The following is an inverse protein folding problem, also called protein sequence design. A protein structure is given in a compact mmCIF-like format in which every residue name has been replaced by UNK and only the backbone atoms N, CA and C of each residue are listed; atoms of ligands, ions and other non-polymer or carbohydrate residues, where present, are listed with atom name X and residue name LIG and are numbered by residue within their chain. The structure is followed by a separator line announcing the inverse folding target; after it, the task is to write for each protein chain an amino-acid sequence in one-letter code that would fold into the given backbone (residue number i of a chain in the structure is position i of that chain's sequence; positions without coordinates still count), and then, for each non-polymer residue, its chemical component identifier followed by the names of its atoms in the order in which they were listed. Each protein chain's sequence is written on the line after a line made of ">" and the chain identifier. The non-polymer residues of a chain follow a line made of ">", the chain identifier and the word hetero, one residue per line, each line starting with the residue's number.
data_IF_959236747889
#
_entry.id   IF_959236747889
#
_cell.length_a   1.000
_cell.length_b   1.000
_cell.length_c   1.000
_cell.angle_alpha   90.00
_cell.angle_beta   90.00
_cell.angle_gamma   90.00
#
_symmetry.space_group_name_H-M   'P 1'
#
loop_
_entity.id
_entity.type
_entity.pdbx_description
1 polymer ?
#
# COMPACT_ATOMS: atom_id res chain seq x y z
N UNK A 1 4.95 13.74 -26.95
CA UNK A 1 4.86 12.98 -26.01
C UNK A 1 3.39 12.66 -25.79
N UNK A 2 3.30 10.72 -25.60
CA UNK A 2 1.90 10.18 -25.62
C UNK A 2 1.77 10.32 -24.39
N UNK A 3 0.42 9.88 -24.18
CA UNK A 3 0.18 9.78 -22.75
C UNK A 3 0.96 8.57 -22.51
N UNK A 4 1.07 7.72 -23.09
CA UNK A 4 1.91 6.55 -22.57
C UNK A 4 3.10 6.56 -22.11
N UNK A 5 3.68 7.56 -22.51
CA UNK A 5 5.51 8.36 -21.73
C UNK A 5 5.35 8.07 -20.12
N UNK A 6 3.78 8.85 -20.11
CA UNK A 6 4.06 9.39 -18.31
C UNK A 6 3.80 8.23 -16.94
N UNK A 7 3.60 7.36 -17.64
CA UNK A 7 3.63 6.04 -16.45
C UNK A 7 5.17 5.19 -16.62
N UNK A 8 5.90 5.12 -17.62
CA UNK A 8 7.07 4.46 -17.89
C UNK A 8 8.02 3.97 -16.85
N UNK A 9 8.00 3.08 -16.32
CA UNK A 9 9.30 2.68 -14.87
C UNK A 9 10.64 3.27 -15.66
N UNK A 10 11.32 4.27 -14.96
CA UNK A 10 12.53 5.33 -15.58
C UNK A 10 13.70 4.37 -14.44
N UNK A 11 14.35 3.53 -14.78
CA UNK A 11 15.42 3.15 -13.97
C UNK A 11 15.94 4.33 -13.02
N UNK A 12 16.03 4.36 -11.56
CA UNK A 12 16.80 5.20 -11.16
C UNK A 12 18.10 5.76 -11.22
N UNK A 13 18.97 6.73 -10.68
CA UNK A 13 19.97 7.55 -10.79
C UNK A 13 20.99 6.17 -10.27
N UNK A 14 21.96 6.16 -11.06
CA UNK A 14 23.35 4.79 -10.65
C UNK A 14 23.71 5.64 -9.11
N UNK A 15 23.61 4.51 -8.17
CA UNK A 15 23.94 5.27 -6.90
C UNK A 15 25.59 5.38 -6.54
N UNK A 16 26.40 5.84 -6.07
CA UNK A 16 27.86 5.40 -5.91
C UNK A 16 27.78 4.43 -5.21
N UNK A 17 28.82 3.58 -5.69
CA UNK A 17 29.17 2.27 -5.06
C UNK A 17 29.99 2.71 -3.67
N UNK A 18 29.48 1.92 -2.66
CA UNK A 18 30.42 1.93 -1.55
C UNK A 18 31.74 0.72 -1.79
N UNK A 19 32.81 1.44 -1.01
CA UNK A 19 33.73 0.49 -1.56
C UNK A 19 33.26 -0.88 -0.18
N UNK A 20 32.46 -1.47 0.58
CA UNK A 20 32.37 -2.29 1.37
C UNK A 20 31.01 -3.25 0.79
N UNK A 21 30.56 -2.85 -0.15
CA UNK A 21 29.25 -3.53 -1.02
C UNK A 21 29.39 -4.81 -1.16
N UNK A 22 28.14 -5.74 -0.72
CA UNK A 22 28.66 -7.50 -1.12
C UNK A 22 29.95 -7.67 -0.22
N UNK A 23 30.36 -7.36 0.22
CA UNK A 23 32.07 -7.69 1.12
C UNK A 23 31.37 -8.53 2.33
N UNK A 24 31.82 -9.93 2.01
CA UNK A 24 31.84 -11.02 2.81
C UNK A 24 30.19 -12.02 3.47
N UNK A 25 28.93 -11.34 2.05
CA UNK A 25 27.97 -12.24 1.53
C UNK A 25 28.25 -12.88 0.20
N UNK A 26 27.28 -13.55 0.23
CA UNK A 26 27.37 -14.70 -0.64
C UNK A 26 25.69 -14.77 -1.71
N UNK A 27 25.36 -14.76 -2.74
CA UNK A 27 24.14 -14.81 -3.95
C UNK A 27 24.38 -15.98 -4.66
N UNK A 28 22.95 -16.64 -4.73
CA UNK A 28 22.94 -17.93 -5.09
C UNK A 28 22.05 -17.74 -6.52
N UNK A 29 22.62 -18.32 -8.03
CA UNK A 29 21.70 -18.27 -8.64
C UNK A 29 21.16 -19.77 -9.06
N UNK A 30 19.99 -19.65 -9.48
CA UNK A 30 19.26 -20.99 -9.91
C UNK A 30 18.56 -20.89 -11.15
N UNK A 31 18.91 -21.86 -12.18
CA UNK A 31 18.83 -22.16 -13.47
C UNK A 31 17.31 -23.48 -13.74
N UNK A 32 16.82 -22.65 -13.97
CA UNK A 32 15.24 -23.91 -13.96
C UNK A 32 14.92 -23.92 -15.83
N UNK A 33 16.06 -25.41 -16.15
CA UNK A 33 15.51 -25.29 -17.19
C UNK A 33 15.90 -26.91 -17.48
N UNK A 34 14.80 -27.90 -18.04
CA UNK A 34 15.32 -29.55 -18.15
C UNK A 34 16.14 -29.45 -19.53
N UNK A 35 16.14 -28.71 -20.27
CA UNK A 35 16.91 -29.10 -21.34
C UNK A 35 18.66 -28.57 -21.04
N UNK A 36 18.96 -28.00 -19.90
CA UNK A 36 19.89 -27.57 -19.35
C UNK A 36 20.58 -28.43 -18.06
N UNK A 37 19.51 -28.80 -17.55
CA UNK A 37 19.79 -29.85 -16.28
C UNK A 37 20.02 -31.08 -16.75
N UNK A 38 19.26 -31.62 -18.30
CA UNK A 38 20.05 -33.14 -18.67
C UNK A 38 20.92 -32.86 -19.62
N UNK A 39 22.00 -31.76 -19.81
CA UNK A 39 22.88 -31.54 -20.18
C UNK A 39 22.83 -31.22 -22.00
N UNK A 40 21.48 -31.50 -22.56
CA UNK A 40 21.91 -31.26 -24.21
C UNK A 40 21.65 -29.67 -24.35
N UNK A 41 21.43 -28.40 -23.62
CA UNK A 41 21.68 -27.22 -24.12
C UNK A 41 22.26 -26.53 -22.54
N UNK A 42 23.95 -25.31 -23.39
CA UNK A 42 24.15 -24.63 -22.87
C UNK A 42 22.93 -23.77 -22.08
N UNK A 43 23.73 -23.67 -20.55
CA UNK A 43 22.78 -22.67 -19.88
C UNK A 43 23.42 -20.52 -20.45
N UNK A 44 22.87 -20.10 -20.62
CA UNK A 44 23.36 -19.00 -21.12
C UNK A 44 22.60 -17.79 -20.16
N UNK A 45 22.04 -17.89 -19.34
CA UNK A 45 21.49 -17.39 -17.95
C UNK A 45 21.92 -17.01 -17.15
N UNK A 46 22.69 -18.03 -16.39
CA UNK A 46 23.22 -18.26 -15.38
C UNK A 46 24.62 -17.24 -15.15
N UNK A 47 25.35 -17.54 -16.09
CA UNK A 47 26.71 -16.58 -16.35
C UNK A 47 26.32 -14.66 -16.32
N UNK A 48 25.28 -14.51 -16.69
CA UNK A 48 24.65 -13.25 -17.46
C UNK A 48 24.34 -12.71 -15.52
N UNK A 49 23.62 -13.34 -14.50
CA UNK A 49 23.12 -12.99 -13.00
C UNK A 49 24.70 -13.46 -12.35
N UNK A 50 25.52 -14.33 -12.25
CA UNK A 50 26.59 -14.62 -11.88
C UNK A 50 28.08 -13.46 -12.04
N UNK A 51 27.38 -12.64 -13.13
CA UNK A 51 29.01 -11.55 -13.64
C UNK A 51 28.23 -10.49 -13.01
N UNK A 52 27.06 -10.13 -13.54
CA UNK A 52 26.34 -9.13 -12.53
C UNK A 52 26.63 -9.19 -11.04
N UNK A 53 26.42 -9.83 -10.29
CA UNK A 53 26.42 -10.23 -8.62
C UNK A 53 27.68 -10.23 -8.34
N UNK A 54 28.59 -10.77 -9.43
CA UNK A 54 30.00 -10.69 -8.90
C UNK A 54 30.72 -9.45 -9.06
N UNK A 55 30.28 -8.58 -10.17
CA UNK A 55 30.71 -6.97 -9.99
C UNK A 55 29.87 -6.47 -9.65
N UNK A 56 29.38 -7.22 -8.46
CA UNK A 56 28.65 -5.84 -7.18
C UNK A 56 29.42 -6.89 -6.22
N UNK A 57 30.17 -7.95 -6.02
CA UNK A 57 31.30 -7.99 -5.17
C UNK A 57 30.48 -8.82 -4.00
N UNK A 58 29.77 -9.43 -4.42
CA UNK A 58 29.07 -11.15 -4.04
C UNK A 58 30.29 -12.51 -4.21
N UNK A 59 29.74 -13.17 -3.09
CA UNK A 59 30.53 -14.60 -3.48
C UNK A 59 29.58 -15.05 -4.08
N UNK A 60 29.84 -15.33 -5.45
CA UNK A 60 28.95 -16.25 -6.15
C UNK A 60 29.31 -17.88 -6.80
N UNK A 61 28.99 -18.75 -6.22
CA UNK A 61 28.90 -19.97 -6.40
C UNK A 61 28.58 -20.61 -7.88
N UNK A 62 28.86 -21.77 -8.49
CA UNK A 62 28.65 -22.38 -9.65
C UNK A 62 27.00 -22.15 -9.60
N UNK A 63 26.57 -21.93 -10.94
CA UNK A 63 24.56 -21.82 -11.09
C UNK A 63 24.53 -23.33 -10.59
N UNK A 64 23.12 -23.26 -9.66
CA UNK A 64 22.67 -24.69 -9.52
C UNK A 64 21.76 -24.77 -11.07
N UNK A 65 21.53 -25.43 -11.68
CA UNK A 65 21.10 -26.07 -12.77
C UNK A 65 20.17 -27.15 -11.95
N UNK A 66 18.71 -27.17 -12.75
CA UNK A 66 17.56 -28.02 -12.19
C UNK A 66 16.12 -27.96 -13.48
N UNK A 67 15.92 -29.32 -13.38
CA UNK A 67 14.71 -29.17 -14.43
C UNK A 67 13.29 -28.44 -13.85
N UNK A 68 12.52 -28.52 -14.64
CA UNK A 68 11.50 -27.80 -14.28
C UNK A 68 10.80 -28.78 -13.27
N UNK A 69 9.89 -27.72 -12.41
CA UNK A 69 8.65 -28.73 -11.65
C UNK A 69 9.00 -29.06 -9.79
N UNK A 70 9.06 -29.90 -9.71
CA UNK A 70 9.45 -29.91 -8.07
C UNK A 70 11.02 -30.41 -7.75
N UNK A 71 12.23 -30.10 -8.80
CA UNK A 71 12.79 -29.59 -8.20
C UNK A 71 13.85 -28.60 -7.96
N UNK A 72 12.98 -27.40 -8.59
CA UNK A 72 13.21 -25.95 -8.27
C UNK A 72 12.72 -25.77 -6.41
N UNK A 73 11.82 -26.40 -6.06
CA UNK A 73 11.32 -25.75 -4.42
C UNK A 73 12.46 -26.94 -4.04
N UNK A 74 12.76 -28.43 -4.00
CA UNK A 74 13.98 -28.82 -3.49
C UNK A 74 15.58 -27.78 -3.40
N UNK A 75 15.78 -27.02 -4.66
CA UNK A 75 16.75 -26.30 -4.85
C UNK A 75 16.76 -24.81 -3.54
N UNK A 76 15.28 -24.54 -3.19
CA UNK A 76 15.33 -23.37 -2.88
C UNK A 76 15.23 -23.81 -0.98
N UNK A 77 14.50 -25.07 -0.82
CA UNK A 77 14.40 -25.55 0.44
C UNK A 77 15.76 -25.78 0.96
N UNK A 78 17.08 -25.89 0.56
CA UNK A 78 18.16 -26.28 0.57
C UNK A 78 18.79 -25.02 1.02
N UNK A 79 18.87 -24.14 0.49
CA UNK A 79 19.51 -22.75 0.47
C UNK A 79 18.26 -21.79 1.76
N UNK A 80 17.22 -21.91 1.70
CA UNK A 80 16.16 -21.66 2.58
C UNK A 80 16.29 -21.79 3.59
N UNK A 81 16.53 -23.02 4.24
CA UNK A 81 16.05 -24.24 5.67
C UNK A 81 16.94 -24.58 5.63
N UNK A 82 17.61 -25.64 4.84
CA UNK A 82 18.46 -26.56 5.39
C UNK A 82 19.83 -25.70 5.83
N UNK A 83 20.11 -24.65 5.16
CA UNK A 83 21.42 -24.16 5.34
C UNK A 83 20.88 -23.38 7.01
N UNK A 84 22.06 -23.09 7.99
CA UNK A 84 22.21 -22.48 8.69
C UNK A 84 22.00 -21.12 8.69
N UNK A 85 21.18 -20.07 9.46
CA UNK A 85 20.45 -18.58 9.44
C UNK A 85 21.86 -17.81 9.14
N UNK A 86 22.61 -17.73 9.31
CA UNK A 86 24.06 -17.21 9.63
C UNK A 86 25.15 -17.72 7.95
N UNK A 87 24.60 -18.39 7.32
CA UNK A 87 25.26 -18.91 6.00
C UNK A 87 24.64 -19.18 4.47
N UNK A 88 23.17 -18.46 4.86
CA UNK A 88 21.94 -18.35 3.85
C UNK A 88 22.89 -17.56 3.10
N UNK A 89 22.63 -17.22 1.71
CA UNK A 89 22.93 -16.33 0.51
C UNK A 89 21.93 -15.14 0.84
N UNK A 90 22.12 -13.65 0.63
CA UNK A 90 21.61 -12.54 0.77
C UNK A 90 20.45 -12.45 -0.52
N UNK A 91 20.99 -12.93 -1.73
CA UNK A 91 19.81 -12.73 -2.54
C UNK A 91 19.95 -14.27 -3.30
N UNK A 92 18.80 -14.56 -3.79
CA UNK A 92 18.61 -15.43 -4.67
C UNK A 92 17.99 -15.66 -5.71
N UNK A 93 18.68 -15.58 -6.87
CA UNK A 93 18.16 -15.35 -8.29
C UNK A 93 17.52 -16.59 -9.18
N UNK A 94 16.50 -16.78 -9.35
CA UNK A 94 16.03 -17.88 -10.33
C UNK A 94 15.97 -17.12 -11.78
N UNK A 95 16.01 -18.18 -12.54
CA UNK A 95 15.84 -17.40 -14.62
C UNK A 95 15.20 -19.03 -14.93
N UNK A 96 14.14 -18.52 -15.52
CA UNK A 96 13.24 -20.14 -16.26
C UNK A 96 12.25 -20.02 -15.10
N UNK A 97 11.21 -20.85 -15.47
CA UNK A 97 10.02 -22.13 -14.87
C UNK A 97 9.05 -20.58 -14.68
N UNK A 98 8.86 -19.60 -14.98
CA UNK A 98 8.07 -18.51 -15.01
C UNK A 98 6.67 -18.35 -15.80
N UNK A 99 6.85 -19.05 -17.03
CA UNK A 99 5.97 -18.71 -18.52
C UNK A 99 4.41 -19.61 -18.00
N UNK A 100 3.56 -19.80 -18.69
CA UNK A 100 2.32 -20.02 -18.60
C UNK A 100 1.84 -21.72 -18.63
N UNK A 101 3.45 -22.26 -19.10
CA UNK A 101 3.36 -24.21 -19.37
C UNK A 101 3.25 -24.72 -17.97
N UNK A 102 2.27 -25.99 -18.24
CA UNK A 102 2.13 -26.69 -17.05
C UNK A 102 3.03 -27.05 -15.95
N UNK A 103 4.62 -27.32 -16.39
CA UNK A 103 5.64 -27.28 -15.75
C UNK A 103 6.30 -26.55 -15.43
N UNK A 104 6.38 -24.83 -15.70
CA UNK A 104 6.13 -23.16 -15.26
C UNK A 104 5.55 -23.48 -13.93
N UNK A 105 6.73 -23.71 -12.61
CA UNK A 105 6.21 -23.65 -11.58
C UNK A 105 6.78 -23.16 -10.54
N UNK A 106 8.10 -22.07 -10.92
CA UNK A 106 9.09 -21.96 -10.28
C UNK A 106 8.26 -20.99 -9.53
N UNK A 107 7.01 -19.77 -9.69
CA UNK A 107 6.43 -18.89 -9.19
C UNK A 107 5.98 -19.49 -7.71
N UNK A 108 5.13 -20.58 -7.78
CA UNK A 108 4.66 -21.44 -7.32
C UNK A 108 5.88 -21.90 -6.10
N UNK A 109 6.89 -22.51 -6.43
CA UNK A 109 7.99 -22.75 -5.17
C UNK A 109 8.60 -22.30 -5.20
N UNK A 110 8.35 -20.87 -5.33
CA UNK A 110 8.83 -19.88 -4.59
C UNK A 110 8.12 -18.71 -3.60
N UNK A 111 6.72 -19.22 -4.09
CA UNK A 111 5.81 -18.51 -2.77
C UNK A 111 6.22 -19.33 -1.48
N UNK A 112 6.31 -20.76 -1.46
CA UNK A 112 6.15 -21.20 -0.29
C UNK A 112 6.99 -20.76 0.88
N UNK A 113 8.22 -20.00 0.15
CA UNK A 113 9.13 -19.28 1.29
C UNK A 113 9.03 -18.09 1.79
N UNK A 114 8.60 -17.48 0.64
CA UNK A 114 8.07 -16.06 1.09
C UNK A 114 7.62 -15.57 2.21
N UNK A 115 8.34 -14.61 3.15
CA UNK A 115 7.51 -14.52 4.27
C UNK A 115 7.02 -13.03 4.15
N UNK A 116 7.49 -12.01 3.68
CA UNK A 116 7.29 -10.37 3.28
C UNK A 116 7.20 -10.26 1.64
N UNK A 117 5.92 -10.40 0.79
CA UNK A 117 6.19 -10.33 -0.49
C UNK A 117 6.00 -8.93 -1.11
N UNK A 118 7.50 -8.99 -1.88
CA UNK A 118 7.80 -7.46 -2.74
C UNK A 118 7.40 -7.16 -4.10
N UNK A 119 6.14 -7.39 -3.74
CA UNK A 119 4.94 -7.26 -5.42
C UNK A 119 5.22 -6.06 -6.54
N UNK A 120 5.60 -4.98 -5.65
CA UNK A 120 6.35 -3.61 -6.58
C UNK A 120 7.70 -4.22 -7.68
N UNK A 121 8.64 -4.71 -7.03
CA UNK A 121 9.46 -5.54 -7.75
C UNK A 121 9.50 -5.62 -8.94
N UNK A 122 7.95 -7.03 -8.84
CA UNK A 122 7.79 -7.76 -9.97
C UNK A 122 6.70 -6.74 -11.21
N UNK A 123 6.45 -5.65 -10.51
CA UNK A 123 5.41 -4.73 -11.03
C UNK A 123 6.56 -3.98 -12.35
N UNK A 124 7.83 -3.29 -11.71
CA UNK A 124 8.85 -2.98 -12.22
C UNK A 124 9.15 -3.79 -13.29
N UNK A 125 9.82 -4.97 -13.40
CA UNK A 125 10.38 -5.70 -14.08
C UNK A 125 9.32 -6.21 -15.08
N UNK A 126 7.72 -6.39 -15.03
CA UNK A 126 7.14 -6.37 -16.41
C UNK A 126 6.59 -5.12 -16.92
N UNK A 127 6.66 -3.85 -16.11
CA UNK A 127 6.45 -2.38 -16.93
C UNK A 127 7.62 -2.25 -17.66
N UNK A 128 8.97 -2.45 -17.12
CA UNK A 128 10.21 -2.50 -18.31
C UNK A 128 10.28 -3.09 -19.35
N UNK A 129 9.68 -4.68 -18.75
CA UNK A 129 10.09 -5.65 -20.06
C UNK A 129 8.70 -5.23 -21.34
N UNK A 130 8.10 -4.60 -20.69
CA UNK A 130 6.06 -4.12 -21.50
C UNK A 130 6.93 -2.99 -22.95
N UNK A 131 8.02 -2.30 -22.37
CA UNK A 131 8.50 -1.41 -23.49
C UNK A 131 8.88 -1.81 -24.30
N UNK A 132 9.17 -3.45 -24.46
CA UNK A 132 10.25 -4.14 -25.57
C UNK A 132 9.54 -5.32 -26.32
N UNK A 133 8.70 -6.00 -25.23
CA UNK A 133 7.97 -7.15 -25.69
C UNK A 133 6.66 -7.47 -24.94
N UNK A 134 5.39 -7.14 -25.75
CA UNK A 134 4.56 -7.97 -25.34
C UNK A 134 4.06 -8.87 -24.22
N UNK A 135 5.11 -9.78 -24.32
CA UNK A 135 4.89 -11.40 -23.78
C UNK A 135 5.68 -11.47 -22.12
N UNK A 136 6.07 -10.12 -22.06
CA UNK A 136 6.71 -9.76 -21.03
C UNK A 136 5.69 -9.77 -19.90
N UNK A 137 4.16 -9.77 -20.20
CA UNK A 137 3.34 -9.59 -18.98
C UNK A 137 2.99 -11.21 -18.68
N UNK A 138 3.36 -12.26 -19.75
CA UNK A 138 3.04 -13.36 -19.05
C UNK A 138 3.83 -14.24 -18.14
N UNK A 139 5.28 -13.43 -17.38
CA UNK A 139 5.97 -14.09 -16.84
C UNK A 139 4.85 -14.33 -15.11
N UNK A 140 4.83 -14.88 -14.28
CA UNK A 140 4.43 -15.06 -13.59
C UNK A 140 4.86 -14.96 -12.13
N UNK A 141 6.47 -14.53 -12.45
CA UNK A 141 7.48 -14.62 -11.38
C UNK A 141 7.13 -13.44 -10.14
N UNK A 142 7.83 -14.02 -9.08
CA UNK A 142 7.67 -13.45 -7.04
C UNK A 142 8.90 -13.00 -7.28
N UNK A 143 9.03 -11.98 -6.06
CA UNK A 143 9.91 -11.41 -5.57
C UNK A 143 9.63 -11.06 -4.07
N UNK A 144 10.24 -11.20 -3.16
CA UNK A 144 10.22 -11.31 -1.73
C UNK A 144 10.91 -11.61 -0.89
N UNK A 145 10.92 -11.64 0.53
CA UNK A 145 11.70 -11.85 1.49
C UNK A 145 11.58 -13.54 1.96
N UNK A 146 12.32 -14.03 2.36
CA UNK A 146 12.72 -15.38 3.89
C UNK A 146 13.91 -15.21 4.48
N UNK A 147 13.39 -14.52 5.77
CA UNK A 147 14.50 -14.13 6.46
C UNK A 147 14.66 -12.72 6.04
N UNK A 148 16.20 -13.24 6.79
CA UNK A 148 16.98 -11.94 6.00
C UNK A 148 17.07 -12.60 4.17
N UNK A 149 17.04 -13.11 3.35
CA UNK A 149 17.50 -13.16 1.95
C UNK A 149 16.31 -12.97 1.14
N UNK A 150 17.01 -12.59 0.25
CA UNK A 150 16.04 -11.55 -0.50
C UNK A 150 16.24 -12.54 -2.25
N UNK A 151 14.81 -12.88 -2.45
CA UNK A 151 14.36 -14.16 -3.52
C UNK A 151 13.30 -13.04 -5.06
N UNK A 152 14.38 -13.42 -6.23
CA UNK A 152 13.30 -12.88 -7.01
C UNK A 152 13.30 -14.00 -8.38
N UNK A 153 12.83 -14.26 -8.98
CA UNK A 153 12.37 -14.84 -10.32
C UNK A 153 12.54 -13.62 -11.43
N UNK A 154 13.29 -14.51 -12.30
CA UNK A 154 12.94 -13.83 -13.71
C UNK A 154 13.14 -14.71 -15.01
N UNK A 155 12.49 -14.07 -15.77
CA UNK A 155 12.13 -15.22 -17.27
C UNK A 155 13.50 -15.62 -17.48
N UNK A 156 13.25 -16.89 -18.70
CA UNK A 156 14.31 -18.03 -18.68
C UNK A 156 14.99 -17.17 -20.17
N UNK A 157 14.13 -16.39 -20.64
CA UNK A 157 15.09 -15.67 -22.12
C UNK A 157 16.58 -14.85 -21.29
N UNK A 158 17.58 -14.98 -22.31
CA UNK A 158 18.57 -13.78 -22.06
C UNK A 158 18.52 -12.57 -22.17
N UNK A 159 17.51 -11.94 -22.59
CA UNK A 159 16.90 -10.65 -22.53
C UNK A 159 16.07 -10.27 -21.27
N UNK A 160 14.88 -11.35 -21.19
CA UNK A 160 14.20 -10.95 -19.65
C UNK A 160 15.12 -10.96 -18.58
N UNK A 161 16.09 -11.74 -18.85
CA UNK A 161 17.41 -11.38 -17.63
C UNK A 161 18.09 -10.09 -17.73
N UNK A 162 18.64 -10.30 -18.57
CA UNK A 162 19.35 -8.44 -18.65
C UNK A 162 18.27 -7.25 -18.55
N UNK A 163 16.81 -7.38 -18.77
CA UNK A 163 15.33 -6.19 -17.90
C UNK A 163 15.51 -6.38 -16.49
N UNK A 164 15.54 -7.68 -16.28
CA UNK A 164 15.71 -7.87 -14.54
C UNK A 164 16.56 -7.26 -13.91
N UNK A 165 17.96 -7.40 -14.68
CA UNK A 165 19.35 -6.86 -13.86
C UNK A 165 19.23 -5.17 -14.39
N UNK A 166 18.61 -4.77 -15.19
CA UNK A 166 18.63 -3.03 -15.23
C UNK A 166 17.52 -2.82 -14.19
N UNK A 167 16.49 -3.61 -13.63
CA UNK A 167 15.88 -2.47 -13.26
C UNK A 167 16.11 -3.23 -11.77
N UNK A 168 16.77 -3.90 -11.16
CA UNK A 168 17.32 -4.74 -10.10
C UNK A 168 18.56 -4.04 -9.89
N UNK A 169 19.36 -3.46 -10.71
CA UNK A 169 20.72 -2.84 -10.22
C UNK A 169 20.31 -1.46 -9.66
N UNK A 170 19.42 -0.68 -10.47
CA UNK A 170 19.05 0.52 -9.11
C UNK A 170 18.88 0.48 -7.86
N UNK A 171 18.40 -0.66 -7.63
CA UNK A 171 17.65 -1.03 -5.96
C UNK A 171 18.19 -2.17 -5.09
N UNK A 172 19.09 -2.79 -6.03
CA UNK A 172 20.03 -3.92 -5.12
C UNK A 172 20.75 -3.14 -3.38
N UNK A 173 20.87 -2.04 -4.06
CA UNK A 173 22.07 -1.63 -3.04
C UNK A 173 20.79 -1.04 -1.81
N UNK A 174 19.52 -0.82 -1.93
CA UNK A 174 18.80 -0.57 -0.99
C UNK A 174 18.80 -2.07 -0.36
N UNK A 175 18.41 -2.59 -1.27
CA UNK A 175 17.63 -4.56 -0.50
C UNK A 175 18.81 -4.68 0.30
N UNK A 176 20.08 -4.86 -0.22
CA UNK A 176 21.33 -5.29 1.08
C UNK A 176 21.44 -4.22 2.07
N UNK A 177 21.06 -3.06 2.05
CA UNK A 177 21.16 -2.19 3.56
C UNK A 177 20.11 -2.29 4.19
N UNK A 178 18.58 -2.92 3.75
CA UNK A 178 17.68 -2.65 4.56
C UNK A 178 17.73 -4.73 4.98
N UNK A 179 18.48 -5.10 4.23
CA UNK A 179 19.16 -6.68 5.00
C UNK A 179 19.85 -6.82 5.99
N UNK A 180 20.70 -5.62 5.92
CA UNK A 180 22.09 -5.62 7.01
C UNK A 180 21.51 -5.12 8.48
N UNK A 181 19.94 -3.54 8.07
CA UNK A 181 19.99 -3.16 9.12
C UNK A 181 18.88 -4.38 10.31
N UNK A 182 18.25 -5.27 9.75
CA UNK A 182 17.69 -6.30 10.60
C UNK A 182 18.84 -6.84 11.73
N UNK A 183 19.65 -6.26 12.45
CA UNK A 183 20.37 -6.47 12.97
C UNK A 183 20.62 -5.71 14.29
N UNK A 184 19.78 -4.51 14.31
CA UNK A 184 19.72 -3.69 15.63
C UNK A 184 18.04 -3.26 15.90
N UNK A 185 17.28 -4.37 15.15
CA UNK A 185 15.94 -4.33 15.76
C UNK A 185 15.97 -5.81 16.98
N UNK A 186 16.25 -5.92 18.24
CA UNK A 186 15.49 -6.16 19.04
C UNK A 186 14.08 -5.84 18.95
N UNK A 187 13.61 -7.40 19.41
CA UNK A 187 11.62 -7.70 19.36
C UNK A 187 11.00 -6.34 20.13
N UNK A 188 10.91 -5.29 19.05
CA UNK A 188 10.02 -4.52 19.68
C UNK A 188 9.16 -3.04 18.82
N UNK A 189 8.52 -4.14 17.26
CA UNK A 189 7.84 -3.34 16.80
C UNK A 189 7.07 -4.54 16.09
N UNK A 190 6.37 -5.29 16.65
CA UNK A 190 4.67 -5.10 16.84
C UNK A 190 3.60 -4.48 16.33
N UNK A 191 3.33 -3.98 15.07
CA UNK A 191 2.56 -3.27 14.67
C UNK A 191 1.37 -3.47 15.65
N UNK A 192 0.49 -2.54 16.07
CA UNK A 192 -0.49 -2.66 17.45
C UNK A 192 -1.57 -3.21 16.18
N UNK A 193 -1.85 -3.96 16.78
CA UNK A 193 -2.56 -5.00 16.31
C UNK A 193 -4.15 -3.92 15.69
N UNK A 194 -4.33 -4.06 13.96
CA UNK A 194 -5.59 -3.48 14.17
C UNK A 194 -6.94 -3.78 14.99
N UNK A 195 -7.23 -2.22 15.55
CA UNK A 195 -8.53 -2.37 16.59
C UNK A 195 -9.38 -3.66 16.08
N UNK A 196 -10.01 -4.84 16.79
CA UNK A 196 -11.05 -5.62 16.27
C UNK A 196 -12.45 -4.90 16.14
N UNK A 197 -12.95 -5.18 14.82
CA UNK A 197 -13.61 -4.56 14.08
C UNK A 197 -14.93 -4.28 14.85
N UNK A 198 -15.67 -3.34 15.42
CA UNK A 198 -16.68 -3.41 15.95
C UNK A 198 -18.20 -4.49 15.95
N UNK A 199 -18.15 -5.37 15.99
CA UNK A 199 -19.51 -6.05 16.12
C UNK A 199 -21.19 -4.97 15.98
N UNK A 200 -21.79 -4.99 15.11
CA UNK A 200 -22.53 -4.25 14.91
C UNK A 200 -23.69 -4.46 13.70
N UNK A 201 -24.39 -4.13 13.44
CA UNK A 201 -25.14 -3.72 11.85
C UNK A 201 -24.54 -3.43 10.99
N UNK A 202 -24.61 -4.25 9.78
CA UNK A 202 -24.21 -3.60 8.52
C UNK A 202 -25.06 -2.27 8.31
N UNK A 203 -25.95 -1.88 8.62
CA UNK A 203 -26.45 -0.63 8.52
C UNK A 203 -26.77 0.14 9.68
N UNK A 204 -26.58 1.01 10.29
CA UNK A 204 -26.84 1.81 10.89
C UNK A 204 -26.09 3.14 11.31
N UNK A 205 -26.35 4.16 12.02
CA UNK A 205 -25.77 5.13 13.13
C UNK A 205 -25.01 4.69 14.26
N UNK A 206 -23.79 4.27 13.64
CA UNK A 206 -22.34 4.15 15.04
C UNK A 206 -22.20 5.17 16.30
N UNK A 207 -22.09 6.38 15.57
CA UNK A 207 -22.11 7.86 16.45
C UNK A 207 -22.97 8.60 16.05
N UNK A 208 -23.57 9.99 16.88
CA UNK A 208 -23.82 11.42 16.53
C UNK A 208 -23.60 12.31 17.89
N UNK A 209 -23.19 13.03 17.63
CA UNK A 209 -22.97 14.59 18.75
C UNK A 209 -22.66 15.80 18.08
N UNK A 210 -23.19 16.64 19.06
CA UNK A 210 -22.90 17.88 19.00
C UNK A 210 -21.85 18.19 20.54
N UNK A 211 -20.90 18.89 20.29
CA UNK A 211 -19.86 18.58 21.26
C UNK A 211 -18.79 19.78 21.31
N UNK A 212 -18.45 20.50 22.58
CA UNK A 212 -17.54 21.01 22.71
C UNK A 212 -16.13 20.86 22.42
N UNK A 213 -16.06 19.19 22.45
CA UNK A 213 -14.29 18.67 22.73
C UNK A 213 -14.05 19.04 21.53
N UNK A 214 -12.35 18.80 21.10
CA UNK A 214 -12.16 18.07 19.98
C UNK A 214 -12.31 17.09 19.51
N UNK A 215 -12.65 16.85 18.02
CA UNK A 215 -12.91 15.85 17.19
C UNK A 215 -11.61 14.94 17.18
N UNK A 216 -11.27 13.73 17.39
CA UNK A 216 -10.67 12.83 16.78
C UNK A 216 -10.66 11.96 15.47
N UNK A 217 -9.91 11.13 15.61
CA UNK A 217 -10.04 10.19 14.07
C UNK A 217 -10.40 9.20 14.63
N UNK A 218 -10.99 8.69 15.57
CA UNK A 218 -11.21 7.20 16.33
C UNK A 218 -12.37 6.89 15.22
N UNK A 219 -13.23 8.13 14.71
CA UNK A 219 -14.65 8.28 13.76
C UNK A 219 -14.19 6.95 12.57
N UNK A 220 -13.37 6.98 11.69
CA UNK A 220 -12.63 6.06 11.00
C UNK A 220 -13.02 4.72 11.26
N UNK A 221 -11.80 4.71 12.61
CA UNK A 221 -12.04 3.17 13.13
C UNK A 221 -13.34 2.90 13.63
N UNK A 222 -14.12 3.55 14.21
CA UNK A 222 -15.97 3.28 15.11
C UNK A 222 -16.71 2.96 13.91
N UNK A 223 -16.26 3.26 12.47
CA UNK A 223 -17.73 2.64 11.78
C UNK A 223 -17.09 1.19 11.09
N UNK A 224 -15.87 1.07 10.89
CA UNK A 224 -15.00 -0.50 10.71
C UNK A 224 -15.85 -1.43 11.05
N UNK A 225 -16.67 -2.42 10.07
CA UNK A 225 -16.63 -4.01 10.23
C UNK A 225 -16.21 -5.09 9.42
N UNK A 226 -16.22 -6.32 9.91
CA UNK A 226 -15.81 -7.19 8.99
C UNK A 226 -16.73 -7.12 7.06
N UNK A 227 -18.06 -6.58 7.16
CA UNK A 227 -18.54 -6.55 6.13
C UNK A 227 -18.19 -5.06 5.44
N UNK A 228 -17.32 -4.51 5.89
CA UNK A 228 -16.76 -3.29 5.18
C UNK A 228 -15.59 -2.81 4.50
N UNK A 229 -15.52 -2.55 3.52
CA UNK A 229 -14.19 -2.47 2.45
C UNK A 229 -13.72 -1.59 1.83
N UNK A 230 -14.48 -0.43 2.40
CA UNK A 230 -14.14 1.11 2.33
C UNK A 230 -14.84 1.93 3.53
N UNK A 231 -13.80 3.19 3.74
CA UNK A 231 -14.14 4.29 4.75
C UNK A 231 -13.89 5.17 4.12
N UNK A 232 -15.08 6.61 3.76
CA UNK A 232 -14.81 7.68 3.35
C UNK A 232 -15.03 8.33 4.53
N UNK A 233 -13.81 9.59 4.56
CA UNK A 233 -14.26 10.48 5.99
C UNK A 233 -14.27 11.83 5.09
N UNK A 234 -14.98 13.37 5.93
CA UNK A 234 -14.63 14.34 5.60
C UNK A 234 -14.61 15.46 6.94
N UNK A 235 -13.71 16.14 6.79
CA UNK A 235 -13.22 16.90 7.78
C UNK A 235 -13.73 18.42 6.83
N UNK A 236 -14.78 19.53 7.91
CA UNK A 236 -15.01 20.73 7.90
C UNK A 236 -13.82 21.60 8.67
N UNK A 237 -12.84 21.14 8.43
CA UNK A 237 -11.81 22.73 8.38
C UNK A 237 -11.82 23.81 8.30
N UNK A 238 -11.72 24.90 9.55
CA UNK A 238 -11.42 26.25 9.24
C UNK A 238 -10.63 26.67 8.59
N UNK A 239 -10.68 27.83 7.95
CA UNK A 239 -9.99 28.23 6.75
C UNK A 239 -9.58 29.53 7.28
N UNK A 240 -8.39 30.05 6.59
CA UNK A 240 -8.33 31.46 6.75
C UNK A 240 -8.49 31.95 5.95
N UNK A 241 -9.83 32.02 5.26
CA UNK A 241 -10.53 32.97 4.42
C UNK A 241 -12.20 32.27 4.59
N UNK A 242 -12.78 33.44 4.17
CA UNK A 242 -13.74 33.09 3.63
C UNK A 242 -14.95 34.36 2.98
N UNK A 243 -15.86 34.63 2.03
CA UNK A 243 -16.51 35.12 1.32
C UNK A 243 -15.83 36.03 1.08
N UNK A 244 -14.50 36.32 0.48
CA UNK A 244 -13.54 37.30 -0.44
C UNK A 244 -12.77 37.81 0.82
N UNK A 245 -12.64 37.37 1.89
CA UNK A 245 -11.51 37.94 3.74
C UNK A 245 -10.94 37.03 3.67
N UNK A 246 -9.37 37.27 3.37
CA UNK A 246 -8.01 36.86 3.94
C UNK A 246 -7.63 36.74 5.35
N UNK A 247 -8.65 37.32 6.37
CA UNK A 247 -7.60 37.20 7.58
C UNK A 247 -8.95 36.86 8.61
N UNK A 248 -9.48 36.19 8.74
CA UNK A 248 -10.18 34.85 9.27
C UNK A 248 -9.12 34.23 10.17
N UNK A 249 -9.50 34.48 11.38
CA UNK A 249 -8.54 34.00 12.67
C UNK A 249 -9.28 32.70 13.22
N UNK A 250 -10.74 32.97 13.37
CA UNK A 250 -11.58 31.37 13.66
C UNK A 250 -13.31 31.78 13.65
N UNK A 251 -13.72 30.84 14.02
CA UNK A 251 -14.73 30.81 14.36
C UNK A 251 -15.33 30.10 15.32
N UNK A 252 -16.80 30.71 16.24
CA UNK A 252 -17.46 30.87 16.85
C UNK A 252 -18.99 29.69 16.62
N UNK A 253 -19.16 28.81 16.73
CA UNK A 253 -20.13 28.32 16.63
C UNK A 253 -21.09 28.69 17.46
N UNK A 254 -22.56 27.87 17.26
CA UNK A 254 -23.59 28.14 18.28
C UNK A 254 -24.99 26.68 17.50
N UNK A 255 -25.48 25.85 18.48
CA UNK A 255 -26.42 24.80 18.03
C UNK A 255 -27.41 25.39 18.34
N UNK A 256 -28.72 24.60 17.71
CA UNK A 256 -29.64 24.93 18.22
C UNK A 256 -29.98 23.99 19.36
N UNK A 257 -30.90 24.05 20.39
CA UNK A 257 -31.12 23.09 21.50
C UNK A 257 -31.64 21.54 20.80
N UNK A 258 -32.31 21.48 19.19
CA UNK A 258 -32.83 20.55 18.48
C UNK A 258 -31.51 20.00 17.93
N UNK A 259 -30.62 20.80 17.78
CA UNK A 259 -29.27 20.29 16.92
C UNK A 259 -28.68 18.66 16.68
N UNK A 260 -28.69 18.42 17.38
CA UNK A 260 -28.23 17.00 17.78
C UNK A 260 -29.70 15.59 16.99
N UNK A 261 -30.68 16.53 18.12
CA UNK A 261 -31.71 15.30 17.55
C UNK A 261 -32.36 15.41 15.70
N UNK A 262 -31.99 16.94 15.20
CA UNK A 262 -31.73 16.55 13.64
C UNK A 262 -30.53 16.09 13.06
N UNK A 263 -29.31 16.12 13.81
CA UNK A 263 -28.22 15.51 13.10
C UNK A 263 -28.65 13.90 13.00
N UNK A 264 -28.84 13.62 14.68
CA UNK A 264 -29.45 12.18 14.30
C UNK A 264 -30.17 11.26 13.02
N UNK A 265 -31.53 12.27 13.19
CA UNK A 265 -32.60 11.50 12.24
C UNK A 265 -32.06 11.90 11.02
N UNK A 266 -31.18 12.92 10.46
CA UNK A 266 -30.85 13.29 8.96
C UNK A 266 -29.33 11.90 9.04
N UNK A 267 -28.56 11.27 9.71
CA UNK A 267 -27.98 10.77 9.85
C UNK A 267 -28.72 8.98 9.38
N UNK A 268 -29.93 8.83 9.93
CA UNK A 268 -30.34 7.59 9.71
C UNK A 268 -31.35 8.05 8.96
N UNK A 269 -32.10 8.89 7.87
CA UNK A 269 -32.47 8.57 6.96
C UNK A 269 -31.53 8.61 5.79
N UNK A 270 -30.21 9.37 5.99
CA UNK A 270 -29.08 8.80 4.91
C UNK A 270 -29.21 7.16 4.65
N UNK A 271 -28.21 6.79 5.97
CA UNK A 271 -28.58 5.72 6.18
C UNK A 271 -29.24 4.56 5.53
N UNK A 272 -30.74 4.60 5.62
CA UNK A 272 -31.73 3.96 5.43
C UNK A 272 -31.62 3.74 3.59
N UNK A 273 -31.89 5.00 3.11
CA UNK A 273 -31.70 5.07 1.72
C UNK A 273 -30.62 4.62 0.90
N UNK A 274 -29.13 4.31 2.15
CA UNK A 274 -28.39 3.44 1.46
C UNK A 274 -28.01 2.07 2.25
N UNK A 275 -29.54 1.34 2.50
CA UNK A 275 -29.37 0.53 3.18
C UNK A 275 -29.98 -0.71 2.20
N UNK A 276 -30.57 -0.38 1.21
CA UNK A 276 -31.19 -1.64 0.30
C UNK A 276 -30.11 -2.24 -0.93
N UNK A 277 -29.24 -0.52 -1.09
CA UNK A 277 -28.49 -1.21 -2.53
C UNK A 277 -26.69 -1.90 -2.60
N UNK A 278 -26.66 -1.67 -1.53
CA UNK A 278 -24.86 -2.38 -1.27
C UNK A 278 -24.59 -3.38 -0.12
N UNK A 279 -25.51 -3.74 0.59
CA UNK A 279 -25.24 -4.53 1.68
C UNK A 279 -24.70 -3.30 3.20
N UNK A 280 -25.73 -2.32 2.89
CA UNK A 280 -25.41 -1.70 4.47
C UNK A 280 -24.37 -0.56 4.20
N UNK A 281 -24.71 0.80 5.37
CA UNK A 281 -23.59 1.49 5.77
C UNK A 281 -23.46 2.20 6.98
N UNK A 282 -22.32 2.28 7.31
CA UNK A 282 -22.26 2.64 8.91
C UNK A 282 -21.95 4.15 9.04
N UNK A 283 -22.22 4.55 9.81
CA UNK A 283 -22.03 6.48 9.70
C UNK A 283 -21.98 7.02 11.26
N UNK A 284 -20.46 7.61 11.13
CA UNK A 284 -20.44 8.55 12.34
C UNK A 284 -20.26 9.35 11.96
N UNK A 285 -21.06 10.88 12.74
CA UNK A 285 -20.89 11.67 12.33
C UNK A 285 -20.61 13.16 13.65
N UNK A 286 -19.99 13.95 13.59
CA UNK A 286 -20.05 14.88 15.30
C UNK A 286 -19.72 16.65 14.46
N UNK A 287 -20.84 16.96 15.29
CA UNK A 287 -20.25 18.94 15.13
C UNK A 287 -19.57 19.46 16.03
N UNK A 288 -18.63 20.09 16.03
CA UNK A 288 -17.69 20.65 17.42
C UNK A 288 -18.61 22.05 17.28
N UNK A 289 -18.90 23.06 18.23
CA UNK A 289 -19.64 24.17 18.82
C UNK A 289 -18.44 24.57 19.39
N UNK A 290 -18.50 26.04 19.91
CA UNK A 290 -17.91 26.90 20.79
C UNK A 290 -16.75 27.47 20.00
N UNK A 291 -15.68 28.05 20.21
CA UNK A 291 -14.64 29.28 19.14
C UNK A 291 -14.10 28.01 19.10
N UNK A 292 -13.36 27.91 18.01
CA UNK A 292 -12.53 27.11 16.55
C UNK A 292 -11.70 28.24 16.10
N UNK A 293 -10.28 27.78 16.14
CA UNK A 293 -9.29 28.56 15.05
C UNK A 293 -9.14 27.54 13.97
N UNK A 294 -8.37 28.83 12.91
CA UNK A 294 -8.03 27.90 11.49
C UNK A 294 -7.43 26.93 11.66
N UNK A 295 -7.66 25.92 11.29
CA UNK A 295 -7.18 24.45 11.11
C UNK A 295 -7.88 23.33 11.93
N UNK A 296 -8.42 24.06 12.69
CA UNK A 296 -9.50 23.05 13.39
C UNK A 296 -11.08 22.64 12.97
N UNK A 297 -11.13 21.37 13.05
CA UNK A 297 -12.41 21.16 12.42
C UNK A 297 -13.87 21.18 13.14
N UNK A 298 -15.12 21.69 12.65
CA UNK A 298 -16.06 22.06 13.21
C UNK A 298 -17.05 21.04 13.00
N UNK A 299 -16.65 19.68 11.83
CA UNK A 299 -17.21 19.00 11.29
C UNK A 299 -16.47 17.74 11.09
N UNK A 300 -17.31 16.35 11.47
CA UNK A 300 -16.33 15.12 11.42
C UNK A 300 -17.17 14.11 10.70
N UNK A 301 -17.25 13.34 9.68
CA UNK A 301 -18.00 12.69 9.58
C UNK A 301 -17.51 11.34 8.82
N UNK A 302 -17.90 10.10 9.25
CA UNK A 302 -17.16 8.60 8.86
C UNK A 302 -18.21 7.99 8.49
N UNK A 303 -17.99 7.45 6.84
CA UNK A 303 -19.07 6.60 6.42
C UNK A 303 -17.93 5.33 6.05
N UNK A 304 -18.40 3.60 6.79
CA UNK A 304 -18.01 2.50 6.08
C UNK A 304 -19.17 2.14 5.08
N UNK A 305 -18.85 1.69 4.05
CA UNK A 305 -19.39 0.83 3.25
C UNK A 305 -18.96 -0.58 2.72
N UNK A 306 -19.47 -1.91 2.00
CA UNK A 306 -19.01 -2.62 1.69
C UNK A 306 -18.23 -2.22 0.25
N UNK A 307 -18.59 -1.18 -0.34
CA UNK A 307 -17.61 -0.77 -1.81
C UNK A 307 -17.17 0.96 -1.45
N UNK A 308 -16.32 1.20 -2.44
CA UNK A 308 -16.06 2.42 -2.11
C UNK A 308 -16.61 3.15 -3.16
N UNK A 309 -17.82 3.14 -3.69
CA UNK A 309 -18.72 4.52 -4.52
C UNK A 309 -19.39 4.49 -4.03
N UNK A 310 -19.63 3.53 -2.85
CA UNK A 310 -21.20 3.56 -2.03
C UNK A 310 -20.53 4.74 -0.48
N UNK A 311 -19.29 4.35 -0.02
CA UNK A 311 -19.09 5.15 0.62
C UNK A 311 -18.74 6.60 0.72
N UNK A 312 -18.32 6.82 -0.87
CA UNK A 312 -18.02 8.61 -1.26
C UNK A 312 -19.31 9.35 -1.10
N UNK A 313 -20.25 8.21 -1.90
CA UNK A 313 -21.72 8.68 -2.46
C UNK A 313 -22.52 9.26 -1.03
N UNK A 314 -22.41 8.09 0.18
CA UNK A 314 -23.25 8.39 1.06
C UNK A 314 -22.89 9.64 2.05
N UNK A 315 -21.12 9.53 2.11
CA UNK A 315 -20.51 10.60 2.60
C UNK A 315 -20.85 11.64 1.85
N UNK A 316 -20.88 11.92 1.09
CA UNK A 316 -21.31 13.54 0.18
C UNK A 316 -22.27 13.81 0.69
N UNK A 317 -23.51 12.79 0.52
CA UNK A 317 -24.93 13.24 0.45
C UNK A 317 -25.10 13.67 2.31
N UNK A 318 -25.00 13.16 3.09
CA UNK A 318 -24.71 13.10 4.58
C UNK A 318 -24.07 14.69 4.52
N UNK A 319 -22.79 15.05 4.10
CA UNK A 319 -22.13 16.29 4.50
C UNK A 319 -23.46 17.48 3.89
N UNK A 320 -24.03 16.84 2.88
CA UNK A 320 -24.75 18.08 2.13
C UNK A 320 -25.81 18.57 2.97
N UNK A 321 -26.79 17.07 3.56
CA UNK A 321 -27.80 17.35 4.24
C UNK A 321 -27.15 18.24 5.34
N UNK A 322 -26.44 17.61 6.41
CA UNK A 322 -26.01 18.00 7.34
C UNK A 322 -25.79 19.58 7.51
N UNK A 323 -24.93 20.10 6.58
CA UNK A 323 -25.18 21.77 6.30
C UNK A 323 -26.57 22.29 6.21
N UNK A 324 -27.45 21.94 5.51
CA UNK A 324 -28.85 22.37 4.87
C UNK A 324 -29.45 22.21 6.01
N UNK A 325 -29.86 21.04 7.01
CA UNK A 325 -30.87 20.95 7.68
C UNK A 325 -30.76 20.70 9.29
N UNK A 326 -29.04 20.85 9.75
CA UNK A 326 -29.04 20.69 10.77
C UNK A 326 -28.77 22.04 11.75
N UNK A 327 -29.51 22.73 12.45
CA UNK A 327 -28.94 24.58 12.68
C UNK A 327 -28.09 24.91 13.83
N UNK A 328 -27.03 24.61 12.73
CA UNK A 328 -25.62 25.34 13.60
C UNK A 328 -25.41 26.36 12.66
N UNK A 329 -25.17 27.32 13.51
CA UNK A 329 -24.60 29.29 13.15
C UNK A 329 -23.53 29.44 13.37
N UNK A 330 -22.82 30.17 12.10
CA UNK A 330 -21.25 30.69 12.66
C UNK A 330 -20.97 31.64 12.38
N UNK A 331 -20.46 32.30 13.90
CA UNK A 331 -20.09 34.12 14.10
C UNK A 331 -18.56 33.90 13.65
N UNK A 332 -18.08 34.74 12.50
CA UNK A 332 -16.47 34.79 11.96
C UNK A 332 -15.77 36.19 13.09
N UNK A 333 -14.51 35.91 13.55
CA UNK A 333 -13.61 36.69 14.20
C UNK A 333 -12.94 37.08 12.78
N UNK A 334 -12.58 38.60 12.79
CA UNK A 334 -11.52 38.65 11.77
C UNK A 334 -10.53 39.83 12.88
N UNK A 335 -9.26 39.82 11.88
CA UNK A 335 -7.65 39.86 12.91
C UNK A 335 -7.68 41.44 13.31
N UNK A 336 -9.12 42.36 12.53
CA UNK A 336 -9.35 43.60 12.33
C UNK A 336 -10.41 43.92 13.47
N UNK A 337 -11.20 43.36 14.77
CA UNK A 337 -12.42 43.63 15.79
C UNK A 337 -12.99 43.04 14.99
N UNK A 338 -13.89 42.59 13.99
CA UNK A 338 -14.94 42.80 13.55
C UNK A 338 -16.10 41.56 13.45
N UNK A 339 -17.19 41.23 13.46
CA UNK A 339 -17.78 40.42 13.82
C UNK A 339 -18.81 39.51 12.78
N UNK A 340 -18.83 39.10 12.04
CA UNK A 340 -20.10 38.40 11.15
C UNK A 340 -20.90 37.59 11.47
N UNK A 341 -22.07 37.63 11.65
CA UNK A 341 -23.21 36.45 11.55
C UNK A 341 -23.07 35.47 10.44
N UNK A 342 -23.36 34.02 10.08
CA UNK A 342 -23.55 33.66 8.91
C UNK A 342 -24.40 32.43 9.58
N UNK A 343 -25.73 32.40 8.94
CA UNK A 343 -26.76 31.03 9.12
C UNK A 343 -27.19 30.12 7.85
N UNK A 344 -28.29 29.89 7.89
CA UNK A 344 -28.67 29.05 6.67
C UNK A 344 -29.44 29.79 6.22
N UNK A 345 -29.04 30.34 4.94
CA UNK A 345 -30.33 31.15 3.78
C UNK A 345 -29.64 32.55 3.36
N UNK A 346 -28.82 32.26 2.47
CA UNK A 346 -28.83 33.59 1.60
C UNK A 346 -27.77 32.93 0.72
#
# INVERSE_FOLDING_TARGET
>A
MSKADEFAFQPGRRIKRKPDFGAGDWAAVIVVSTAAAEGRAADTTGPLLTDWLTGHGYRVPDPIIVADGAPVRTALQRLLVDLPAGERPRFIFTTGGTGTNSDDTTPEATAEFIDRPAPGIMHALWAYGLQKLDEAMMSRGRAGLCGQTFICNLPGSPGGVRDGITVLDSVLHHLQAQLADVRDHDDSHRHPAQPAPASGPATGVVHTSITEDPLTDDAAVAVLSPQMGAVASFRGAIRNHDSGRDDVTGLDYTAHPQAGEILAATCAAVAQEFAAESGGVRIWAAHRIGSLAVGEDALLVAVAAAHRREAFACCAELVDRIKAEVPIWKQQHYATGGHDWVGIGS
#
